data_IF_275935532186
#
_entry.id   IF_275935532186
#
_cell.length_a   1.000
_cell.length_b   1.000
_cell.length_c   1.000
_cell.angle_alpha   90.00
_cell.angle_beta   90.00
_cell.angle_gamma   90.00
#
_symmetry.space_group_name_H-M   'P 1'
#
loop_
_entity.id
_entity.type
_entity.pdbx_description
1 polymer ?
#
# COMPACT_ATOMS: atom_id res chain seq x y z
N UNK A 1 9.85 -24.95 21.03
CA UNK A 1 9.90 -24.42 19.53
C UNK A 1 9.38 -23.11 19.76
N UNK A 2 8.82 -22.31 20.16
CA UNK A 2 7.82 -21.21 19.95
C UNK A 2 8.93 -19.89 20.06
N UNK A 3 10.14 -20.05 20.82
CA UNK A 3 11.57 -19.48 20.71
C UNK A 3 12.33 -19.65 19.41
N UNK A 4 12.31 -20.95 18.77
CA UNK A 4 13.46 -21.07 17.75
C UNK A 4 12.28 -20.37 16.72
N UNK A 5 11.56 -20.53 16.34
CA UNK A 5 10.30 -19.73 15.22
C UNK A 5 10.73 -18.71 15.35
N UNK A 6 10.41 -17.75 16.90
CA UNK A 6 11.01 -16.03 16.45
C UNK A 6 12.24 -15.76 15.96
N UNK A 7 13.23 -16.48 16.08
CA UNK A 7 14.56 -16.36 15.79
C UNK A 7 14.93 -16.52 14.54
N UNK A 8 13.71 -17.37 13.38
CA UNK A 8 14.10 -17.75 12.34
C UNK A 8 13.45 -16.43 11.60
N UNK A 9 12.28 -16.21 12.32
CA UNK A 9 11.67 -14.79 11.52
C UNK A 9 12.61 -13.70 11.63
N UNK A 10 13.33 -13.43 12.61
CA UNK A 10 13.84 -12.16 13.34
C UNK A 10 15.12 -12.62 11.81
N UNK A 11 15.80 -13.57 11.65
CA UNK A 11 16.95 -13.90 10.82
C UNK A 11 16.36 -13.55 9.12
N UNK A 12 15.53 -13.60 9.02
CA UNK A 12 14.28 -13.64 7.51
C UNK A 12 14.55 -12.00 6.86
N UNK A 13 13.83 -11.07 7.97
CA UNK A 13 13.66 -9.66 8.03
C UNK A 13 14.84 -9.44 8.37
N UNK A 14 15.87 -9.74 9.11
CA UNK A 14 17.58 -9.01 8.63
C UNK A 14 17.55 -9.35 7.85
N UNK A 15 17.68 -10.49 7.28
CA UNK A 15 18.16 -10.92 5.74
C UNK A 15 17.76 -10.00 4.39
N UNK A 16 16.24 -10.19 4.68
CA UNK A 16 15.29 -9.13 3.62
C UNK A 16 15.73 -7.76 3.74
N UNK A 17 15.43 -6.98 4.77
CA UNK A 17 16.63 -5.80 5.37
C UNK A 17 17.41 -5.68 4.28
N UNK A 18 18.78 -6.81 4.04
CA UNK A 18 19.62 -5.91 3.47
C UNK A 18 19.59 -6.13 1.71
N UNK A 19 18.12 -6.77 1.39
CA UNK A 19 17.44 -6.65 -0.08
C UNK A 19 17.20 -8.03 -0.52
N UNK A 20 16.55 -8.35 -1.33
CA UNK A 20 16.12 -9.99 -1.65
C UNK A 20 16.76 -9.82 -2.29
N UNK A 21 17.14 -11.28 -2.79
CA UNK A 21 17.70 -11.38 -4.13
C UNK A 21 16.94 -11.80 -5.40
N UNK A 22 17.46 -11.52 -6.87
CA UNK A 22 16.57 -11.47 -7.66
C UNK A 22 15.98 -12.51 -8.69
N UNK A 23 15.18 -13.61 -7.58
CA UNK A 23 14.92 -14.93 -8.01
C UNK A 23 13.13 -14.68 -8.20
N UNK A 24 12.87 -15.15 -9.22
CA UNK A 24 11.64 -15.51 -9.81
C UNK A 24 10.88 -15.78 -8.52
N UNK A 25 9.45 -15.36 -8.29
CA UNK A 25 8.75 -15.89 -6.85
C UNK A 25 9.30 -15.26 -5.65
N UNK A 26 10.80 -15.61 -5.17
CA UNK A 26 11.08 -14.88 -3.83
C UNK A 26 10.65 -13.33 -3.38
N UNK A 27 10.41 -12.60 -4.19
CA UNK A 27 10.04 -11.47 -3.29
C UNK A 27 8.70 -11.22 -3.54
N UNK A 28 8.40 -12.02 -4.34
CA UNK A 28 6.62 -11.80 -4.18
C UNK A 28 6.05 -12.90 -2.96
N UNK A 29 6.65 -13.57 -2.75
CA UNK A 29 6.50 -14.84 -1.39
C UNK A 29 6.97 -14.10 0.12
N UNK A 30 8.29 -13.28 -0.23
CA UNK A 30 8.53 -12.61 0.80
C UNK A 30 7.46 -11.26 1.54
N UNK A 31 7.21 -11.18 0.11
CA UNK A 31 6.19 -9.63 0.69
C UNK A 31 4.95 -10.23 1.65
N UNK A 32 4.38 -11.35 0.67
CA UNK A 32 3.31 -11.97 1.15
C UNK A 32 3.56 -12.07 2.61
N UNK A 33 4.66 -12.99 3.36
CA UNK A 33 5.16 -13.28 4.65
C UNK A 33 5.34 -12.04 5.48
N UNK A 34 5.60 -11.07 4.96
CA UNK A 34 6.36 -10.04 5.83
C UNK A 34 4.55 -8.40 6.19
N UNK A 35 3.95 -9.09 5.19
CA UNK A 35 2.61 -8.35 5.11
C UNK A 35 1.62 -9.00 5.58
N UNK A 36 1.88 -10.28 6.43
CA UNK A 36 0.96 -11.13 6.97
C UNK A 36 -0.35 -11.73 6.15
N UNK A 37 0.07 -11.52 4.87
CA UNK A 37 -0.56 -12.22 3.93
C UNK A 37 -0.73 -13.87 4.26
N UNK A 38 0.64 -14.44 4.12
CA UNK A 38 0.95 -16.12 4.35
C UNK A 38 1.45 -15.75 5.76
N UNK A 39 0.69 -16.99 6.46
CA UNK A 39 1.10 -17.26 7.71
C UNK A 39 2.84 -17.91 7.75
N UNK A 40 3.53 -17.75 8.94
CA UNK A 40 4.95 -18.09 9.11
C UNK A 40 4.77 -19.77 8.74
N UNK A 41 3.63 -20.40 9.23
CA UNK A 41 3.55 -21.70 8.66
C UNK A 41 3.23 -21.67 7.32
N UNK A 42 4.37 -22.65 6.51
CA UNK A 42 4.35 -22.89 5.36
C UNK A 42 3.52 -23.91 4.51
N UNK A 43 2.97 -25.15 5.81
CA UNK A 43 1.63 -26.02 5.48
C UNK A 43 0.30 -25.69 5.39
N UNK A 44 0.25 -24.41 5.94
CA UNK A 44 -1.46 -23.24 5.26
C UNK A 44 -1.54 -22.84 4.18
N UNK A 45 -0.01 -22.48 3.78
CA UNK A 45 -0.41 -21.31 2.59
C UNK A 45 -1.50 -21.40 1.06
N UNK A 46 -1.17 -22.85 0.80
CA UNK A 46 -2.37 -23.88 -0.23
C UNK A 46 -3.68 -22.83 0.20
N UNK A 47 -4.05 -23.35 1.28
CA UNK A 47 -5.85 -23.24 1.69
C UNK A 47 -5.84 -22.13 1.99
N UNK A 48 -4.65 -20.97 2.81
CA UNK A 48 -4.79 -19.58 2.85
C UNK A 48 -4.86 -18.67 1.28
N UNK A 49 -4.04 -19.28 0.65
CA UNK A 49 -4.64 -18.61 -0.92
C UNK A 49 -5.44 -18.79 -1.70
N UNK A 50 -5.97 -20.24 -1.50
CA UNK A 50 -7.16 -20.67 -2.17
C UNK A 50 -8.21 -19.97 -1.82
N UNK A 51 -8.47 -19.49 -0.39
CA UNK A 51 -9.41 -19.12 1.00
C UNK A 51 -9.68 -17.62 0.36
N UNK A 52 -8.51 -16.93 0.48
CA UNK A 52 -8.61 -15.42 0.27
C UNK A 52 -8.78 -14.86 -1.07
N UNK A 53 -8.46 -15.94 -2.56
CA UNK A 53 -8.11 -15.79 -3.66
C UNK A 53 -9.90 -15.90 -4.00
N UNK A 54 -10.57 -16.56 -3.51
CA UNK A 54 -12.34 -17.07 -2.98
C UNK A 54 -13.20 -16.16 -2.83
N UNK A 55 -12.33 -15.20 -1.77
CA UNK A 55 -12.88 -13.99 -1.09
C UNK A 55 -13.05 -13.29 -2.19
N UNK A 56 -11.46 -12.32 -2.28
CA UNK A 56 -11.34 -11.25 -3.40
C UNK A 56 -12.35 -11.32 -4.95
N UNK A 57 -12.50 -12.67 -5.36
CA UNK A 57 -13.35 -12.63 -6.25
C UNK A 57 -14.91 -12.50 -6.22
N UNK A 58 -14.97 -12.99 -5.32
CA UNK A 58 -16.45 -12.92 -4.76
C UNK A 58 -16.90 -11.47 -4.66
N UNK A 59 -16.31 -10.31 -4.14
CA UNK A 59 -16.36 -9.39 -3.57
C UNK A 59 -16.17 -8.22 -5.02
N UNK A 60 -15.15 -9.01 -6.00
CA UNK A 60 -15.47 -8.04 -7.18
C UNK A 60 -16.78 -8.58 -7.85
N UNK A 61 -17.27 -9.61 -7.86
CA UNK A 61 -18.86 -10.10 -8.62
C UNK A 61 -19.60 -9.44 -7.46
N UNK A 62 -20.05 -8.86 -6.89
CA UNK A 62 -20.58 -8.91 -5.34
C UNK A 62 -20.35 -6.63 -5.80
N UNK A 63 -19.28 -6.25 -5.82
CA UNK A 63 -19.48 -4.88 -5.79
C UNK A 63 -19.22 -4.12 -6.85
N UNK A 64 -18.94 -4.80 -7.97
CA UNK A 64 -18.34 -4.25 -9.40
C UNK A 64 -19.53 -4.71 -9.91
N UNK A 65 -20.46 -3.43 -10.55
CA UNK A 65 -21.23 -3.73 -11.41
C UNK A 65 -21.11 -3.81 -12.64
N UNK A 66 -21.70 -5.01 -13.65
CA UNK A 66 -21.30 -4.44 -14.93
C UNK A 66 -22.21 -3.41 -15.90
N UNK A 67 -21.97 -2.58 -16.42
CA UNK A 67 -22.67 -1.66 -17.06
C UNK A 67 -23.71 -2.09 -17.90
N UNK A 68 -24.08 -3.26 -17.89
CA UNK A 68 -25.47 -3.91 -19.02
C UNK A 68 -26.84 -3.61 -18.37
N UNK A 69 -26.83 -3.79 -16.80
CA UNK A 69 -28.32 -3.97 -15.99
C UNK A 69 -29.28 -2.29 -16.50
N UNK A 70 -30.19 -2.69 -17.07
CA UNK A 70 -30.88 -1.59 -16.86
C UNK A 70 -31.99 -1.20 -14.81
N UNK A 71 -31.22 -0.15 -14.29
CA UNK A 71 -32.09 0.21 -13.14
C UNK A 71 -33.47 -0.49 -13.31
N UNK A 72 -33.78 -0.69 -12.46
CA UNK A 72 -35.29 -0.89 -12.03
C UNK A 72 -36.38 -0.16 -12.21
N UNK A 73 -37.32 -0.30 -12.62
CA UNK A 73 -38.27 0.90 -13.30
C UNK A 73 -38.67 1.80 -12.31
N UNK A 74 -38.55 1.83 -10.86
CA UNK A 74 -38.89 2.83 -10.14
C UNK A 74 -37.63 3.40 -9.28
N UNK A 75 -36.81 3.23 -9.67
CA UNK A 75 -35.40 3.77 -9.20
C UNK A 75 -35.01 4.93 -10.61
N UNK A 76 -34.93 6.37 -10.31
CA UNK A 76 -34.58 6.88 -11.68
C UNK A 76 -33.30 7.68 -11.08
N UNK A 77 -32.29 8.55 -12.22
CA UNK A 77 -30.98 8.80 -11.88
C UNK A 77 -31.21 9.73 -10.75
N UNK A 78 -31.92 10.75 -10.39
CA UNK A 78 -31.93 11.55 -9.57
C UNK A 78 -32.87 11.42 -8.10
N UNK A 79 -32.68 10.27 -7.82
CA UNK A 79 -33.39 9.52 -6.40
C UNK A 79 -31.98 10.18 -5.96
N UNK A 80 -32.31 10.16 -4.80
CA UNK A 80 -31.20 10.51 -3.60
C UNK A 80 -31.05 9.96 -1.95
N UNK A 81 -32.52 8.86 -2.12
CA UNK A 81 -32.63 8.07 -1.11
C UNK A 81 -31.65 7.08 -0.80
N UNK A 82 -31.17 6.98 0.48
CA UNK A 82 -30.76 5.73 1.04
C UNK A 82 -30.96 4.47 0.53
N UNK A 83 -30.47 3.97 -0.47
CA UNK A 83 -30.78 2.55 -1.03
C UNK A 83 -30.74 2.76 -2.40
N UNK A 84 -30.88 4.01 -3.05
CA UNK A 84 -31.17 4.37 -4.91
C UNK A 84 -29.49 3.42 -4.95
N UNK A 85 -30.22 2.41 -6.40
CA UNK A 85 -28.87 1.86 -7.32
C UNK A 85 -28.05 2.79 -7.74
N UNK A 86 -29.19 3.90 -8.15
CA UNK A 86 -28.75 4.66 -9.33
C UNK A 86 -27.67 5.96 -8.28
N UNK A 87 -27.89 6.42 -7.13
CA UNK A 87 -27.04 7.17 -6.40
C UNK A 87 -25.41 6.27 -5.88
N UNK A 88 -25.79 5.02 -6.14
CA UNK A 88 -24.68 3.87 -5.77
C UNK A 88 -24.03 4.04 -7.22
N UNK A 89 -24.78 3.82 -8.29
CA UNK A 89 -23.61 3.76 -9.69
C UNK A 89 -22.85 5.19 -9.71
N UNK A 90 -23.58 6.24 -9.42
CA UNK A 90 -22.80 7.49 -10.38
C UNK A 90 -22.26 7.51 -8.94
N UNK A 91 -21.65 7.35 -7.50
CA UNK A 91 -20.97 7.38 -6.81
C UNK A 91 -20.08 6.32 -6.65
N UNK A 92 -20.08 5.05 -7.28
CA UNK A 92 -18.76 4.15 -7.50
C UNK A 92 -18.33 4.58 -9.25
N UNK A 93 -19.35 5.06 -9.56
CA UNK A 93 -18.19 5.48 -11.60
C UNK A 93 -17.46 7.13 -11.23
N UNK A 94 -18.14 7.82 -10.19
CA UNK A 94 -16.66 9.02 -10.25
C UNK A 94 -16.06 8.40 -9.07
N UNK A 95 -15.53 6.88 -8.28
CA UNK A 95 -14.83 6.49 -7.65
C UNK A 95 -13.66 5.97 -9.08
N UNK A 96 -14.45 5.21 -9.92
CA UNK A 96 -14.05 4.63 -10.92
C UNK A 96 -12.92 5.65 -12.25
N UNK A 97 -13.74 6.49 -12.34
CA UNK A 97 -13.29 7.63 -13.05
C UNK A 97 -12.19 8.50 -12.33
N UNK A 98 -12.09 8.82 -11.25
CA UNK A 98 -10.87 9.14 -10.39
C UNK A 98 -9.64 8.23 -10.58
N UNK A 99 -10.06 6.97 -9.95
CA UNK A 99 -8.72 5.71 -9.90
C UNK A 99 -8.52 5.78 -11.39
N UNK A 100 -9.16 5.64 -13.03
CA UNK A 100 -8.61 5.25 -13.84
C UNK A 100 -8.20 6.81 -14.31
N UNK A 101 -7.68 7.91 -13.80
CA UNK A 101 -7.24 9.34 -14.15
C UNK A 101 -5.81 8.59 -13.64
N UNK A 102 -5.84 8.28 -12.73
CA UNK A 102 -4.71 8.27 -11.79
C UNK A 102 -3.68 6.86 -11.94
N UNK A 103 -4.13 5.92 -12.28
CA UNK A 103 -3.54 4.63 -12.92
C UNK A 103 -3.00 5.00 -14.12
N UNK A 104 -3.87 5.73 -15.13
CA UNK A 104 -2.80 5.94 -16.08
C UNK A 104 -1.91 6.56 -16.35
N UNK A 105 -1.59 7.69 -15.32
CA UNK A 105 -0.45 8.12 -14.92
C UNK A 105 0.62 7.60 -14.49
N UNK A 106 0.06 6.45 -13.44
CA UNK A 106 0.81 5.54 -12.46
C UNK A 106 2.04 4.64 -13.99
N UNK A 107 3.19 4.92 -13.70
CA UNK A 107 4.04 4.03 -14.41
C UNK A 107 3.62 4.24 -16.09
N UNK A 108 3.69 4.98 -16.61
CA UNK A 108 2.75 5.11 -17.59
C UNK A 108 3.27 4.47 -18.82
N UNK A 109 4.81 3.46 -18.65
CA UNK A 109 5.61 3.09 -19.67
C UNK A 109 5.21 1.54 -19.50
N UNK A 110 4.58 1.19 -18.02
CA UNK A 110 4.20 -0.22 -17.68
C UNK A 110 2.70 -0.46 -18.35
N UNK A 111 2.44 -0.63 -19.69
CA UNK A 111 0.80 -1.01 -20.06
C UNK A 111 0.36 -2.20 -19.61
N UNK A 112 1.19 -2.46 -18.46
CA UNK A 112 0.21 -3.58 -17.60
C UNK A 112 -0.64 -3.48 -16.12
N UNK A 113 0.11 -1.89 -15.59
CA UNK A 113 -0.89 -1.21 -14.53
C UNK A 113 -2.11 -0.93 -15.16
N UNK A 114 -3.47 -1.83 -15.01
CA UNK A 114 -5.01 -0.78 -15.16
C UNK A 114 -5.55 -1.80 -14.44
N UNK A 115 -5.00 -1.61 -12.92
CA UNK A 115 -5.84 -2.59 -12.26
C UNK A 115 -6.69 -1.63 -11.38
N UNK A 116 -7.69 -1.24 -11.82
CA UNK A 116 -8.51 -0.27 -11.06
C UNK A 116 -9.43 -0.84 -10.25
N UNK A 117 -9.64 -2.38 -10.62
CA UNK A 117 -10.58 -3.47 -9.41
C UNK A 117 -9.81 -3.27 -7.99
N UNK A 118 -8.74 -3.61 -8.14
CA UNK A 118 -8.30 -3.72 -6.44
C UNK A 118 -8.01 -2.32 -5.79
N UNK A 119 -7.86 -1.01 -6.13
CA UNK A 119 -7.98 0.34 -5.46
C UNK A 119 -9.67 0.54 -5.52
N UNK A 120 -10.76 0.03 -6.50
CA UNK A 120 -11.84 0.45 -6.28
C UNK A 120 -12.52 -0.64 -5.05
N UNK A 121 -12.66 -1.75 -5.22
CA UNK A 121 -12.83 -2.96 -4.24
C UNK A 121 -12.36 -2.55 -2.47
N UNK A 122 -11.15 -1.95 -2.66
CA UNK A 122 -10.26 -1.44 -1.31
C UNK A 122 -11.63 -0.45 -0.94
N UNK A 123 -11.98 0.75 -1.49
CA UNK A 123 -12.22 1.75 -1.40
C UNK A 123 -13.97 1.54 -0.71
N UNK A 124 -14.18 0.41 -1.50
CA UNK A 124 -16.26 0.15 -1.69
C UNK A 124 -15.79 -0.67 0.07
N UNK A 125 -15.24 -1.67 0.61
CA UNK A 125 -14.78 -2.11 1.79
C UNK A 125 -14.35 -1.02 2.92
N UNK A 126 -13.38 0.41 2.40
CA UNK A 126 -13.17 1.41 3.51
C UNK A 126 -13.83 2.47 3.22
N UNK A 127 -15.15 2.41 3.36
CA UNK A 127 -15.80 3.96 3.29
C UNK A 127 -15.07 5.39 4.44
N UNK A 128 -14.54 4.59 5.19
CA UNK A 128 -13.95 5.33 5.87
C UNK A 128 -12.85 6.40 5.62
N UNK A 129 -12.00 5.51 4.50
CA UNK A 129 -11.20 6.10 4.31
C UNK A 129 -10.84 6.61 2.60
N UNK A 130 -11.99 5.81 1.62
CA UNK A 130 -11.57 5.65 0.52
C UNK A 130 -10.83 5.16 -0.24
N UNK A 131 -10.78 5.79 -2.13
CA UNK A 131 -9.96 6.32 -2.58
C UNK A 131 -9.01 7.29 -2.59
N UNK A 132 -7.95 7.74 -2.88
CA UNK A 132 -7.25 9.04 -2.29
C UNK A 132 -6.11 8.77 -3.11
N UNK A 133 -5.91 9.49 -4.15
CA UNK A 133 -4.83 9.66 -5.28
C UNK A 133 -3.49 9.93 -4.04
N UNK A 134 -2.69 8.67 -4.85
CA UNK A 134 -1.24 8.17 -3.79
C UNK A 134 -1.65 7.05 -3.81
N UNK A 135 -2.52 6.51 -3.38
CA UNK A 135 -2.89 5.14 -2.75
C UNK A 135 -2.30 3.92 -4.35
N UNK A 136 -2.55 4.64 -5.66
CA UNK A 136 -2.20 3.89 -6.65
C UNK A 136 -0.93 3.96 -6.84
N UNK A 137 0.44 4.97 -6.05
CA UNK A 137 1.53 4.61 -6.40
C UNK A 137 2.02 3.50 -5.39
N UNK A 138 1.12 3.18 -4.23
CA UNK A 138 1.56 2.44 -3.17
C UNK A 138 1.30 1.18 -3.93
N UNK A 139 0.15 0.65 -4.78
CA UNK A 139 -0.40 -0.60 -5.23
C UNK A 139 0.45 -0.72 -6.81
N UNK A 140 0.77 0.12 -7.27
CA UNK A 140 1.77 0.21 -8.54
C UNK A 140 3.24 -1.03 -8.11
N UNK A 141 3.73 -1.33 -7.41
CA UNK A 141 5.41 -1.53 -6.95
C UNK A 141 4.96 -2.81 -6.24
N UNK A 142 3.57 -3.00 -5.27
CA UNK A 142 3.22 -4.80 -4.90
C UNK A 142 2.96 -5.32 -6.67
N UNK A 143 2.22 -5.15 -7.40
CA UNK A 143 1.53 -5.75 -8.53
C UNK A 143 2.78 -6.24 -9.18
N UNK A 144 3.21 -5.16 -9.76
CA UNK A 144 4.93 -4.95 -10.31
C UNK A 144 5.14 -6.49 -10.11
N UNK A 145 5.90 -6.47 -8.85
CA UNK A 145 6.13 -7.30 -8.02
C UNK A 145 6.02 -9.04 -8.00
N UNK A 146 4.08 -9.25 -8.18
CA UNK A 146 3.66 -9.92 -8.17
C UNK A 146 3.46 -10.54 -9.71
N UNK A 147 3.86 -10.32 -10.77
CA UNK A 147 3.69 -10.40 -12.55
C UNK A 147 4.73 -10.06 -13.16
N UNK A 148 5.96 -9.24 -13.12
CA UNK A 148 6.40 -8.66 -13.81
C UNK A 148 7.82 -10.50 -13.83
N UNK A 149 8.07 -11.06 -12.84
CA UNK A 149 8.92 -12.17 -13.05
C UNK A 149 8.36 -13.28 -13.11
N UNK A 150 6.47 -13.96 -12.46
CA UNK A 150 5.87 -14.65 -12.53
C UNK A 150 5.80 -15.15 -13.43
N UNK A 151 5.13 -14.14 -14.55
CA UNK A 151 4.66 -14.59 -16.09
C UNK A 151 5.14 -15.54 -17.03
N UNK A 152 6.57 -15.81 -17.36
CA UNK A 152 7.01 -17.21 -17.54
C UNK A 152 7.51 -18.07 -16.95
N UNK A 153 7.44 -17.94 -15.77
CA UNK A 153 7.69 -19.08 -14.51
C UNK A 153 7.19 -19.54 -13.77
N UNK A 154 5.76 -18.88 -13.01
CA UNK A 154 4.84 -19.39 -12.29
C UNK A 154 3.47 -18.60 -13.08
N UNK A 155 2.92 -19.47 -14.71
CA UNK A 155 1.41 -18.87 -14.28
C UNK A 155 0.04 -19.09 -13.71
N UNK A 156 0.46 -19.39 -12.42
CA UNK A 156 -0.89 -19.50 -11.21
C UNK A 156 -0.56 -18.51 -10.80
N UNK A 157 0.51 -18.66 -10.39
CA UNK A 157 1.02 -17.06 -9.37
C UNK A 157 0.65 -15.90 -10.72
N UNK A 158 0.82 -15.64 -11.88
CA UNK A 158 0.47 -14.42 -12.62
C UNK A 158 -1.16 -14.39 -12.47
N UNK A 159 -2.43 -15.44 -12.68
CA UNK A 159 -3.17 -15.63 -12.78
C UNK A 159 -3.86 -15.04 -11.43
N UNK A 160 -3.54 -14.74 -9.84
CA UNK A 160 -4.08 -14.94 -9.37
C UNK A 160 -3.02 -13.47 -8.16
N UNK A 161 -2.50 -12.74 -9.66
CA UNK A 161 -1.59 -11.87 -8.82
C UNK A 161 -2.58 -10.80 -8.10
N UNK A 162 -3.59 -10.22 -9.28
CA UNK A 162 -4.86 -8.83 -8.65
C UNK A 162 -5.31 -9.47 -7.34
N UNK A 163 -5.46 -10.61 -7.17
CA UNK A 163 -6.19 -10.67 -5.49
C UNK A 163 -4.85 -11.01 -4.53
N UNK A 164 -3.98 -11.80 -4.69
CA UNK A 164 -2.68 -11.45 -4.08
C UNK A 164 -2.23 -9.93 -3.85
N UNK A 165 -2.56 -9.21 -4.76
CA UNK A 165 -1.86 -7.76 -4.18
C UNK A 165 -2.92 -7.23 -3.97
N UNK A 166 -4.13 -7.41 -3.64
CA UNK A 166 -5.36 -6.64 -2.80
C UNK A 166 -5.18 -7.31 -1.45
N UNK A 167 -4.72 -8.21 -1.20
CA UNK A 167 -4.38 -8.80 0.41
C UNK A 167 -3.18 -7.76 0.93
N UNK A 168 -2.46 -8.18 -0.03
CA UNK A 168 -1.09 -7.31 0.11
C UNK A 168 -1.24 -6.11 0.47
N UNK A 169 -1.94 -5.53 -0.45
CA UNK A 169 -1.36 -3.91 -0.86
C UNK A 169 -2.47 -3.37 0.71
N UNK A 170 -3.69 -4.38 1.04
CA UNK A 170 -4.81 -3.83 2.15
C UNK A 170 -3.83 -4.24 3.41
N UNK A 171 -2.81 -5.07 3.63
CA UNK A 171 -2.05 -5.33 4.67
C UNK A 171 -1.43 -3.59 5.10
N UNK A 172 -0.78 -3.43 4.19
CA UNK A 172 0.37 -2.13 4.07
C UNK A 172 -0.81 -0.84 4.03
N UNK A 173 -1.94 -0.81 3.68
CA UNK A 173 -2.67 0.18 3.91
C UNK A 173 -3.71 0.28 5.39
N UNK A 174 -3.51 -0.78 6.23
CA UNK A 174 -3.76 -0.78 7.33
C UNK A 174 -2.57 0.02 8.05
N UNK A 175 -1.36 0.16 7.99
CA UNK A 175 0.00 0.28 8.55
C UNK A 175 -0.34 2.13 7.93
N UNK A 176 -0.61 2.68 6.90
CA UNK A 176 -0.17 4.09 6.11
C UNK A 176 -1.43 4.72 6.26
N UNK A 177 -3.00 4.29 6.24
CA UNK A 177 -4.06 4.59 5.98
C UNK A 177 -4.47 5.89 6.39
N UNK A 178 -3.63 5.93 7.66
CA UNK A 178 -4.11 7.28 8.45
C UNK A 178 -3.65 8.52 7.75
N UNK A 179 -2.02 8.61 6.93
CA UNK A 179 -1.62 9.34 6.74
C UNK A 179 -2.97 10.09 5.68
N UNK A 180 -3.98 9.20 4.24
CA UNK A 180 -4.62 9.63 3.91
C UNK A 180 -5.97 9.88 4.13
N UNK A 181 -6.54 9.96 5.87
CA UNK A 181 -7.59 10.95 6.10
C UNK A 181 -7.65 12.01 6.70
N UNK A 182 -7.81 13.02 5.98
CA UNK A 182 -7.95 14.57 6.63
C UNK A 182 -8.06 14.61 8.52
N UNK A 183 -9.11 14.30 8.46
CA UNK A 183 -9.76 14.69 9.89
C UNK A 183 -8.78 14.03 11.21
N UNK A 184 -7.31 13.27 10.27
CA UNK A 184 -6.46 12.84 11.69
C UNK A 184 -5.22 13.67 11.59
N UNK A 185 -5.21 14.51 10.48
CA UNK A 185 -3.96 15.38 10.45
C UNK A 185 -3.83 16.63 11.57
N UNK A 186 -5.40 16.68 12.45
CA UNK A 186 -4.96 17.46 13.75
C UNK A 186 -4.71 16.30 14.70
N UNK A 187 -4.67 15.49 14.68
CA UNK A 187 -3.69 14.55 16.23
C UNK A 187 -2.37 14.61 15.68
N UNK A 188 -2.28 15.07 17.38
CA UNK A 188 -0.28 15.12 17.47
C UNK A 188 0.04 13.76 17.40
N UNK A 189 -0.53 12.61 17.54
CA UNK A 189 0.03 11.35 17.71
C UNK A 189 -0.26 10.29 15.97
N UNK A 190 -1.13 11.07 15.37
CA UNK A 190 -1.40 10.13 13.91
C UNK A 190 -1.68 10.86 12.92
N UNK A 191 -1.85 10.12 11.96
CA UNK A 191 -1.96 11.54 10.38
C UNK A 191 -0.62 11.59 10.08
N UNK A 192 -0.40 12.19 8.89
CA UNK A 192 0.25 12.77 8.15
C UNK A 192 1.67 13.45 8.80
N UNK A 193 0.83 14.70 9.53
CA UNK A 193 1.38 15.64 10.15
C UNK A 193 2.17 15.14 11.32
N UNK A 194 1.98 14.21 11.92
CA UNK A 194 2.46 13.49 13.12
C UNK A 194 3.77 12.90 12.19
N UNK A 195 3.21 12.32 11.62
CA UNK A 195 4.82 11.34 11.11
C UNK A 195 5.56 12.47 10.42
N UNK A 196 5.45 13.66 9.69
CA UNK A 196 6.23 14.11 9.20
C UNK A 196 6.90 14.91 10.87
N UNK A 197 5.94 15.45 11.69
CA UNK A 197 6.50 15.99 12.91
C UNK A 197 8.18 15.28 13.30
N UNK A 198 7.36 13.76 13.62
CA UNK A 198 8.25 12.74 14.11
C UNK A 198 9.59 12.50 13.08
N UNK A 199 9.68 13.00 11.40
CA UNK A 199 10.74 13.29 10.72
C UNK A 199 11.68 13.92 11.11
N UNK A 200 11.12 15.19 11.36
CA UNK A 200 11.86 16.93 11.67
C UNK A 200 12.31 16.65 13.05
N UNK A 201 11.82 16.01 14.00
CA UNK A 201 12.58 15.42 15.37
C UNK A 201 14.33 14.88 14.82
N UNK A 202 13.71 13.92 14.01
CA UNK A 202 14.76 13.16 13.62
C UNK A 202 16.07 13.78 13.25
N UNK A 203 15.82 14.57 12.12
CA UNK A 203 16.22 15.79 11.66
C UNK A 203 16.92 16.62 12.54
N UNK A 204 16.01 17.01 13.18
CA UNK A 204 17.12 18.03 14.48
C UNK A 204 17.87 17.05 15.07
N UNK A 205 18.01 15.90 15.46
CA UNK A 205 18.80 15.28 16.23
C UNK A 205 19.89 14.72 15.48
N UNK A 206 19.72 14.27 14.43
CA UNK A 206 20.73 14.25 13.64
C UNK A 206 21.47 15.14 12.94
N UNK A 207 21.17 16.31 12.25
CA UNK A 207 21.43 17.32 11.75
C UNK A 207 20.45 18.93 12.29
N UNK A 208 21.28 19.00 13.23
CA UNK A 208 20.85 20.12 13.78
C UNK A 208 21.18 21.68 13.41
N UNK A 209 22.28 21.93 12.36
CA UNK A 209 22.76 22.74 11.75
C UNK A 209 21.44 22.82 10.44
N UNK A 210 21.19 21.76 9.75
CA UNK A 210 20.21 21.68 8.76
C UNK A 210 18.70 22.20 9.57
N UNK A 211 18.44 21.56 10.47
CA UNK A 211 17.37 21.62 10.74
C UNK A 211 17.07 23.13 10.86
N UNK A 212 17.88 23.81 11.88
CA UNK A 212 17.72 25.18 11.75
C UNK A 212 17.64 26.35 10.66
N UNK A 213 18.57 26.11 10.34
CA UNK A 213 18.43 26.44 8.53
C UNK A 213 17.11 26.45 8.17
N UNK A 214 16.70 25.28 7.83
CA UNK A 214 15.34 25.10 7.15
C UNK A 214 14.32 26.34 8.01
N UNK A 215 14.45 25.72 9.47
CA UNK A 215 13.61 26.17 10.43
C UNK A 215 13.63 28.20 10.33
N UNK A 216 14.52 28.53 10.20
CA UNK A 216 14.88 30.18 10.13
C UNK A 216 14.24 30.47 8.31
N UNK A 217 14.48 29.59 7.34
CA UNK A 217 14.13 29.97 6.08
C UNK A 217 12.01 30.04 5.84
N UNK A 218 11.85 29.16 7.30
CA UNK A 218 10.60 29.25 7.28
C UNK A 218 9.95 27.84 6.20
N UNK A 219 10.81 26.97 5.57
CA UNK A 219 10.46 25.74 4.96
C UNK A 219 10.07 24.53 5.91
N UNK A 220 8.87 24.21 5.80
CA UNK A 220 7.74 23.65 5.83
C UNK A 220 7.77 21.93 5.47
N UNK A 221 7.89 21.04 6.37
CA UNK A 221 7.95 19.54 6.03
C UNK A 221 7.08 19.26 4.80
N UNK A 222 6.03 19.72 5.23
CA UNK A 222 5.13 19.42 3.61
C UNK A 222 5.48 19.99 2.59
N UNK A 223 6.73 20.41 2.43
CA UNK A 223 7.20 20.99 0.82
C UNK A 223 7.85 20.27 0.27
N UNK A 224 8.71 18.86 1.27
CA UNK A 224 9.46 18.00 0.54
C UNK A 224 8.96 16.52 1.24
N UNK A 225 8.55 16.41 2.66
CA UNK A 225 8.32 15.08 2.67
C UNK A 225 6.92 14.44 2.44
N UNK A 226 5.64 15.56 2.49
CA UNK A 226 4.59 15.10 2.06
C UNK A 226 4.46 13.69 1.42
N UNK A 227 4.77 14.20 0.23
CA UNK A 227 5.06 12.76 -1.09
C UNK A 227 5.78 11.45 -0.61
N UNK A 228 7.08 12.33 0.12
CA UNK A 228 7.75 10.79 0.47
C UNK A 228 7.73 10.03 1.42
N UNK A 229 6.84 10.49 2.26
CA UNK A 229 5.97 9.41 3.37
C UNK A 229 4.61 8.31 3.12
N UNK A 230 4.02 9.72 2.43
CA UNK A 230 2.56 9.35 1.70
C UNK A 230 2.53 8.14 0.56
N UNK A 231 3.76 8.10 -0.26
CA UNK A 231 3.53 6.88 -1.27
C UNK A 231 4.76 6.32 -0.63
N UNK A 232 5.47 6.39 0.69
CA UNK A 232 6.60 4.94 0.97
C UNK A 232 7.69 6.01 -0.49
N UNK A 233 8.04 7.03 -1.06
CA UNK A 233 9.00 7.47 -1.65
C UNK A 233 8.89 6.57 -3.04
N UNK A 234 7.67 5.82 -3.34
CA UNK A 234 7.35 5.86 -4.77
C UNK A 234 7.81 6.19 -5.82
N UNK A 235 7.60 7.84 -6.05
CA UNK A 235 7.84 8.51 -6.98
C UNK A 235 8.95 9.08 -7.00
N UNK A 236 10.45 8.97 -6.42
CA UNK A 236 11.66 9.99 -5.84
C UNK A 236 12.75 8.69 -7.13
N UNK A 237 12.40 7.38 -7.37
CA UNK A 237 12.97 6.81 -7.59
C UNK A 237 12.85 5.96 -8.94
N UNK A 238 13.25 5.03 -10.00
CA UNK A 238 12.87 4.05 -10.63
C UNK A 238 12.64 2.97 -10.06
N UNK A 239 11.52 2.36 -10.67
CA UNK A 239 10.69 1.11 -10.12
C UNK A 239 11.52 -0.06 -9.09
N UNK A 240 12.89 -0.27 -10.39
CA UNK A 240 13.91 -1.39 -9.14
C UNK A 240 14.01 -0.54 -8.13
N UNK A 241 14.60 0.01 -7.75
CA UNK A 241 14.82 0.90 -6.88
C UNK A 241 13.79 1.03 -5.37
N UNK A 242 12.70 1.31 -6.20
CA UNK A 242 11.71 1.92 -5.22
C UNK A 242 11.62 0.22 -4.46
N UNK A 243 11.40 -0.83 -5.17
CA UNK A 243 11.09 -2.26 -4.89
C UNK A 243 12.59 -2.71 -3.88
N UNK A 244 13.42 -2.52 -4.49
CA UNK A 244 14.63 -2.45 -3.01
C UNK A 244 14.43 -1.94 -2.06
N UNK A 245 14.00 -0.74 -1.88
CA UNK A 245 13.93 0.11 -0.76
C UNK A 245 12.61 -0.36 -0.09
N UNK A 246 11.63 -0.53 -0.92
CA UNK A 246 10.18 -1.69 -0.23
C UNK A 246 11.11 -2.87 0.56
N UNK A 247 11.87 -3.57 0.13
CA UNK A 247 12.27 -4.50 1.03
C UNK A 247 13.08 -4.70 2.43
N UNK A 248 13.64 -3.18 2.55
CA UNK A 248 14.01 -3.09 3.95
C UNK A 248 12.66 -2.31 4.66
N UNK A 249 11.84 -1.32 3.90
CA UNK A 249 10.58 -1.00 4.94
C UNK A 249 9.93 -2.04 5.33
N UNK A 250 9.53 -2.74 4.19
CA UNK A 250 8.36 -4.04 4.79
C UNK A 250 9.38 -5.21 6.08
N UNK A 251 10.91 -5.37 5.85
CA UNK A 251 11.42 -5.84 6.95
C UNK A 251 11.39 -5.09 8.28
N UNK A 252 11.76 -4.18 8.50
CA UNK A 252 11.06 -3.50 9.39
C UNK A 252 10.10 -3.12 10.19
N UNK A 253 9.17 -3.15 9.77
CA UNK A 253 7.85 -3.42 9.60
C UNK A 253 7.72 -4.89 10.84
N UNK A 254 7.98 -5.90 10.71
CA UNK A 254 8.40 -7.35 11.04
C UNK A 254 8.97 -7.10 12.41
N UNK A 255 9.94 -6.71 12.20
CA UNK A 255 10.99 -6.73 13.07
C UNK A 255 10.69 -5.34 14.82
N UNK A 256 9.78 -4.30 14.21
CA UNK A 256 9.16 -3.54 15.27
C UNK A 256 7.92 -4.23 15.53
N UNK A 257 7.46 -5.52 15.46
CA UNK A 257 6.15 -5.93 16.66
C UNK A 257 6.48 -6.52 17.46
N UNK A 258 5.66 -5.73 18.45
CA UNK A 258 6.12 -5.82 20.13
C UNK A 258 6.74 -4.68 20.42
N UNK A 259 7.36 -3.72 19.73
CA UNK A 259 8.30 -2.81 20.25
C UNK A 259 6.76 -1.59 21.01
N UNK A 260 7.23 -0.34 21.83
CA UNK A 260 6.47 0.26 21.72
C UNK A 260 6.97 1.75 20.86
N UNK A 261 8.01 1.41 20.23
CA UNK A 261 8.16 2.71 19.07
C UNK A 261 7.22 2.61 17.98
N UNK A 262 7.41 3.58 16.99
CA UNK A 262 6.01 3.62 15.79
C UNK A 262 6.61 2.88 14.72
N UNK A 263 5.79 2.78 13.94
CA UNK A 263 5.53 1.66 12.42
C UNK A 263 6.33 2.90 11.88
N UNK A 264 7.05 2.41 10.64
CA UNK A 264 7.93 2.53 9.94
C UNK A 264 9.34 3.37 10.32
N UNK A 265 10.48 2.79 11.45
CA UNK A 265 11.27 4.00 11.73
C UNK A 265 12.16 4.11 10.41
N UNK A 266 12.68 3.19 10.04
CA UNK A 266 13.26 2.56 8.45
C UNK A 266 13.00 3.77 7.44
N UNK A 267 12.21 4.02 7.27
CA UNK A 267 11.56 5.19 6.22
C UNK A 267 11.87 6.66 6.66
N UNK A 268 11.36 6.61 8.02
CA UNK A 268 11.78 8.00 8.61
C UNK A 268 13.76 8.25 8.60
N UNK A 269 14.04 7.22 9.39
CA UNK A 269 15.40 7.46 8.72
C UNK A 269 16.07 7.60 7.32
N UNK A 270 15.72 6.64 6.63
CA UNK A 270 15.80 7.32 5.25
C UNK A 270 15.59 8.51 4.34
N UNK A 271 14.11 9.05 5.14
CA UNK A 271 13.68 10.04 4.56
C UNK A 271 14.82 11.33 5.16
N UNK A 272 14.82 11.41 6.95
CA UNK A 272 16.03 11.98 6.86
C UNK A 272 17.60 12.47 6.46
N UNK A 273 17.78 10.74 5.81
CA UNK A 273 19.22 10.85 5.01
C UNK A 273 19.54 11.13 3.63
N UNK A 274 17.77 11.54 3.19
CA UNK A 274 17.91 12.01 1.99
C UNK A 274 18.16 13.47 1.72
N UNK A 275 18.02 14.15 3.04
CA UNK A 275 18.11 15.68 3.45
C UNK A 275 19.68 15.99 3.16
N UNK A 276 20.77 14.90 3.44
CA UNK A 276 21.94 15.01 3.94
C UNK A 276 22.87 14.93 2.57
#
# INVERSE_FOLDING_TARGET
MVSALIVIIHLAEHSIFLGIPDEPGLRSTAWKVLLGYLPPDKRMWSSTLKSQRLVYYNWVKDLLEEPGEEPPSSDHPLNAEPGSKWATYFQDNSILEQIDKDVRRTLPDFAFFQQHRILFIYAKLNPGVGYVQGMNEILAPIYYVFTAKTADEDPEAQAYAEADSFFVFTTLMADVRDHFVRSLDQDASTGINATMWRMSQRLAWFDRPLFRELSKKDIKEQYYAFRWITVLCSQEWDLPDVIRLWDSILADRGMQEGMEEGRFEFLLDFTVAMLM
#
